data_IF_859544182908
#
_entry.id   IF_859544182908
#
_cell.length_a   1.000
_cell.length_b   1.000
_cell.length_c   1.000
_cell.angle_alpha   90.00
_cell.angle_beta   90.00
_cell.angle_gamma   90.00
#
_symmetry.space_group_name_H-M   'P 1'
#
loop_
_entity.id
_entity.type
_entity.pdbx_description
1 polymer ?
#
# COMPACT_ATOMS: atom_id res chain seq x y z
N UNK A 1 -19.83 5.14 7.90
CA UNK A 1 -19.87 6.62 8.14
C UNK A 1 -18.29 6.69 8.82
N UNK A 2 -17.20 6.79 8.55
CA UNK A 2 -15.96 7.08 9.13
C UNK A 2 -16.00 8.83 9.65
N UNK A 3 -16.06 9.04 10.83
CA UNK A 3 -15.91 10.27 11.47
C UNK A 3 -14.44 11.46 11.22
N UNK A 4 -14.41 12.43 10.98
CA UNK A 4 -13.28 12.81 10.85
C UNK A 4 -12.34 12.74 11.43
N UNK A 5 -12.09 12.27 12.35
CA UNK A 5 -11.29 11.51 13.85
C UNK A 5 -10.90 10.64 13.62
N UNK A 6 -11.84 9.51 12.80
CA UNK A 6 -11.13 8.24 12.30
C UNK A 6 -10.36 8.56 11.64
N UNK A 7 -10.64 8.91 10.35
CA UNK A 7 -9.75 9.21 9.14
C UNK A 7 -8.32 9.97 9.84
N UNK A 8 -8.52 10.75 10.62
CA UNK A 8 -7.06 11.13 10.90
C UNK A 8 -6.24 10.93 11.54
N UNK A 9 -6.85 9.92 12.75
CA UNK A 9 -6.42 8.37 13.70
C UNK A 9 -5.94 7.80 12.34
N UNK A 10 -6.55 7.05 11.66
CA UNK A 10 -5.75 6.27 10.92
C UNK A 10 -4.86 6.80 9.92
N UNK A 11 -5.19 7.91 9.30
CA UNK A 11 -3.56 8.12 8.50
C UNK A 11 -2.67 9.05 9.39
N UNK A 12 -2.85 9.51 10.44
CA UNK A 12 -1.82 9.56 11.68
C UNK A 12 -1.52 8.09 11.71
N UNK A 13 -1.72 6.97 12.12
CA UNK A 13 -1.42 5.47 11.92
C UNK A 13 -0.10 5.00 10.69
N UNK A 14 -1.25 5.01 9.60
CA UNK A 14 -0.42 5.07 8.57
C UNK A 14 1.01 5.79 8.29
N UNK A 15 0.87 6.82 8.53
CA UNK A 15 1.97 8.05 8.32
C UNK A 15 3.04 7.69 9.52
N UNK A 16 2.63 7.31 10.64
CA UNK A 16 3.91 6.57 11.50
C UNK A 16 4.71 5.47 11.29
N UNK A 17 3.61 4.34 10.43
CA UNK A 17 4.15 3.14 10.24
C UNK A 17 5.19 3.50 9.28
N UNK A 18 4.55 4.50 7.72
CA UNK A 18 5.41 4.64 7.06
C UNK A 18 6.91 5.52 7.50
N UNK A 19 6.06 5.83 7.79
CA UNK A 19 7.64 6.81 8.55
C UNK A 19 8.43 5.98 9.83
N UNK A 20 8.54 5.28 10.05
CA UNK A 20 9.23 4.23 10.77
C UNK A 20 9.69 3.20 9.69
N UNK A 21 9.24 2.40 8.83
CA UNK A 21 9.88 1.96 7.38
C UNK A 21 10.86 3.07 7.09
N UNK A 22 10.63 4.38 6.51
CA UNK A 22 11.69 5.12 6.28
C UNK A 22 12.70 5.19 6.73
N UNK A 23 12.61 5.28 8.65
CA UNK A 23 13.30 5.48 9.62
C UNK A 23 14.13 4.67 9.24
N UNK A 24 13.86 3.13 9.40
CA UNK A 24 14.31 1.65 9.47
C UNK A 24 15.57 1.88 7.92
N UNK A 25 15.00 2.34 6.89
CA UNK A 25 15.68 2.27 5.64
C UNK A 25 16.19 3.19 5.64
N UNK A 26 16.62 4.18 6.13
CA UNK A 26 17.47 5.68 6.01
C UNK A 26 18.32 5.36 7.12
N UNK A 27 17.87 4.50 8.23
CA UNK A 27 19.50 4.04 9.32
C UNK A 27 20.21 2.62 8.21
N UNK A 28 19.95 1.66 7.35
CA UNK A 28 20.40 1.28 6.36
C UNK A 28 20.95 1.97 5.58
N UNK A 29 20.90 3.05 4.35
CA UNK A 29 21.39 4.18 4.23
C UNK A 29 22.24 4.64 4.77
N UNK A 30 22.54 4.85 6.02
CA UNK A 30 23.19 5.53 6.82
C UNK A 30 24.61 4.38 7.37
N UNK A 31 24.60 3.42 7.22
CA UNK A 31 25.35 2.41 7.38
C UNK A 31 26.16 1.76 6.18
N UNK A 32 25.57 1.91 5.19
CA UNK A 32 26.36 1.58 3.84
C UNK A 32 26.96 3.13 2.89
N UNK A 33 26.69 4.15 4.02
CA UNK A 33 27.28 5.53 3.08
C UNK A 33 28.55 5.72 3.65
N UNK A 34 29.86 5.55 2.79
CA UNK A 34 30.49 6.60 3.02
C UNK A 34 31.04 7.55 3.78
N UNK A 35 30.73 7.75 4.64
CA UNK A 35 30.54 8.79 5.71
C UNK A 35 31.09 8.34 7.28
N UNK A 36 31.51 9.37 8.09
CA UNK A 36 31.82 9.60 9.46
C UNK A 36 30.60 10.13 10.25
N UNK A 37 29.26 10.38 9.78
CA UNK A 37 28.07 11.09 10.48
C UNK A 37 27.71 9.74 10.90
N UNK A 38 27.70 9.40 12.25
CA UNK A 38 27.53 8.22 13.39
C UNK A 38 25.79 8.19 13.17
N UNK A 39 25.43 8.15 14.59
CA UNK A 39 23.62 8.50 14.75
C UNK A 39 22.91 9.25 14.19
N UNK A 40 23.83 10.66 14.19
CA UNK A 40 23.34 11.41 13.51
C UNK A 40 22.85 11.99 12.21
N UNK A 41 23.39 11.16 11.28
CA UNK A 41 23.09 10.94 9.69
C UNK A 41 21.88 10.12 9.47
N UNK A 42 21.31 9.51 10.17
CA UNK A 42 19.96 8.94 10.20
C UNK A 42 18.79 10.17 9.97
N UNK A 43 19.36 11.26 10.59
CA UNK A 43 18.31 12.40 10.38
C UNK A 43 18.47 13.50 9.30
N UNK A 44 20.02 13.65 9.52
CA UNK A 44 20.59 15.27 8.79
C UNK A 44 20.91 14.66 7.39
N UNK A 45 21.59 13.54 6.83
CA UNK A 45 21.27 12.85 5.22
C UNK A 45 20.34 12.42 5.07
N UNK A 46 20.43 11.13 5.57
CA UNK A 46 19.35 10.07 4.80
C UNK A 46 18.05 10.44 5.42
N UNK A 47 17.84 11.48 6.45
CA UNK A 47 16.25 12.08 6.96
C UNK A 47 15.50 12.52 5.75
N UNK A 48 15.51 12.49 4.59
CA UNK A 48 15.14 12.98 3.70
C UNK A 48 14.00 11.60 3.32
N UNK A 49 14.10 10.20 3.44
CA UNK A 49 13.57 9.14 3.06
C UNK A 49 12.72 8.92 4.14
N UNK A 50 12.95 9.50 5.58
CA UNK A 50 11.78 9.39 6.69
C UNK A 50 10.45 10.37 6.15
N UNK A 51 10.69 11.54 6.30
CA UNK A 51 10.02 12.20 5.24
C UNK A 51 9.05 12.08 4.42
N UNK A 52 10.13 11.47 3.45
CA UNK A 52 9.57 11.09 1.94
C UNK A 52 8.22 9.46 2.09
N UNK A 53 8.96 8.92 2.80
CA UNK A 53 7.99 7.66 3.24
C UNK A 53 6.72 7.67 3.96
N UNK A 54 7.31 8.84 4.78
CA UNK A 54 5.93 9.13 5.67
C UNK A 54 4.74 10.11 4.83
N UNK A 55 5.53 10.84 4.23
CA UNK A 55 4.36 11.52 3.00
C UNK A 55 3.56 11.09 2.83
N UNK A 56 4.42 9.78 1.84
CA UNK A 56 3.67 8.74 0.72
C UNK A 56 2.35 8.10 1.62
N UNK A 57 2.77 7.80 2.64
CA UNK A 57 1.69 6.89 3.32
C UNK A 57 0.52 7.74 4.29
N UNK A 58 1.20 8.95 4.30
CA UNK A 58 -0.01 10.03 5.08
C UNK A 58 -0.81 10.31 3.88
N UNK A 59 -0.40 11.03 2.84
CA UNK A 59 -1.19 11.48 1.22
C UNK A 59 -1.91 10.10 1.20
N UNK A 60 -1.79 8.52 0.77
CA UNK A 60 -2.42 7.51 0.61
C UNK A 60 -3.52 7.68 1.91
N UNK A 61 -3.95 7.31 2.87
CA UNK A 61 -4.27 7.06 4.25
C UNK A 61 -5.60 8.39 3.86
N UNK A 62 -5.43 10.07 3.75
CA UNK A 62 -6.51 10.89 3.78
C UNK A 62 -7.11 10.72 2.48
N UNK A 63 -6.66 10.20 0.82
CA UNK A 63 -6.81 10.27 -0.29
C UNK A 63 -7.81 9.17 -0.10
N UNK A 64 -7.44 8.15 0.25
CA UNK A 64 -8.65 7.07 0.51
C UNK A 64 -9.48 7.48 1.66
N UNK A 65 -9.60 8.34 2.48
CA UNK A 65 -10.71 8.27 3.29
C UNK A 65 -11.37 9.23 2.65
N UNK A 66 -11.08 10.06 1.56
CA UNK A 66 -11.31 11.30 1.07
C UNK A 66 -12.14 10.76 -0.24
N UNK A 67 -11.72 9.46 -0.76
CA UNK A 67 -12.39 8.63 -1.70
C UNK A 67 -14.01 8.19 -1.22
N UNK A 68 -13.80 7.14 0.47
CA UNK A 68 -14.84 6.66 0.67
C UNK A 68 -15.78 7.97 0.90
N UNK A 69 -15.19 8.76 1.32
CA UNK A 69 -16.49 9.56 2.20
C UNK A 69 -17.26 10.53 0.50
N UNK A 70 -16.62 10.74 -0.25
CA UNK A 70 -17.36 10.86 -1.64
C UNK A 70 -17.91 9.98 -2.16
N UNK A 71 -17.83 8.61 -1.74
CA UNK A 71 -18.45 7.52 -2.81
C UNK A 71 -19.79 6.97 -1.88
N UNK A 72 -18.85 7.22 -0.48
CA UNK A 72 -19.67 5.84 0.33
C UNK A 72 -19.83 4.84 0.42
N UNK A 73 -18.38 3.91 -0.59
CA UNK A 73 -18.81 2.82 -0.61
C UNK A 73 -17.03 2.42 -0.27
N UNK A 74 -16.62 1.37 0.00
CA UNK A 74 -14.94 0.69 0.45
C UNK A 74 -15.03 -0.53 -0.79
N UNK A 75 -14.27 0.34 -2.07
CA UNK A 75 -13.95 -0.47 -3.03
C UNK A 75 -12.31 -0.67 -3.12
N UNK A 76 -12.14 -1.46 -4.10
CA UNK A 76 -10.40 -1.67 -4.36
C UNK A 76 -10.08 -0.49 -4.97
N UNK A 77 -11.32 0.33 -5.60
CA UNK A 77 -10.80 1.95 -6.44
C UNK A 77 -10.72 3.02 -5.65
N UNK A 78 -11.23 2.79 -4.63
CA UNK A 78 -10.54 3.92 -3.53
C UNK A 78 -9.15 4.06 -3.08
N UNK A 79 -8.43 2.25 -2.60
CA UNK A 79 -7.05 1.87 -2.70
C UNK A 79 -6.09 2.63 -3.97
N UNK A 80 -6.91 2.36 -5.14
CA UNK A 80 -6.14 2.44 -6.59
C UNK A 80 -5.66 3.73 -6.23
N UNK A 81 -6.99 4.63 -6.40
CA UNK A 81 -7.00 6.16 -6.32
C UNK A 81 -5.85 6.61 -5.48
N UNK A 82 -5.77 6.15 -4.04
CA UNK A 82 -4.72 6.60 -2.66
C UNK A 82 -3.53 6.54 -3.64
N UNK A 83 -3.34 5.09 -3.96
CA UNK A 83 -2.41 4.74 -4.35
C UNK A 83 -1.31 5.38 -5.69
N UNK A 84 -2.10 5.73 -6.02
CA UNK A 84 -1.77 6.55 -7.58
C UNK A 84 -1.58 8.46 -6.87
N UNK A 85 -2.21 9.09 -6.13
CA UNK A 85 -2.11 10.52 -5.21
C UNK A 85 -0.69 10.33 -4.53
N UNK A 86 -0.67 8.80 -3.96
CA UNK A 86 0.50 8.91 -2.71
C UNK A 86 1.93 8.30 -3.69
N UNK A 87 1.96 7.77 -5.21
CA UNK A 87 3.00 7.84 -6.27
C UNK A 87 2.95 8.63 -6.52
N UNK A 88 2.47 9.54 -6.61
CA UNK A 88 2.96 11.11 -7.08
C UNK A 88 3.94 12.11 -6.54
N UNK A 89 3.81 11.57 -5.50
CA UNK A 89 4.83 11.80 -4.32
C UNK A 89 6.30 11.85 -4.54
N UNK A 90 6.14 10.34 -5.02
CA UNK A 90 7.71 9.90 -5.85
C UNK A 90 8.26 10.59 -6.80
N UNK A 91 7.39 11.15 -7.52
CA UNK A 91 7.63 11.61 -8.81
C UNK A 91 7.83 12.97 -8.48
N UNK A 92 7.56 13.70 -7.75
CA UNK A 92 7.65 15.29 -6.85
C UNK A 92 9.00 15.04 -6.79
N UNK A 93 9.51 14.12 -6.00
CA UNK A 93 10.70 14.08 -5.68
C UNK A 93 11.87 13.79 -6.39
N UNK A 94 11.39 12.88 -7.64
CA UNK A 94 12.42 12.84 -8.38
C UNK A 94 12.05 13.67 -9.63
N UNK A 95 11.57 15.12 -9.47
CA UNK A 95 11.49 16.24 -10.48
C UNK A 95 11.26 16.03 -11.57
N UNK A 96 10.21 14.51 -11.73
CA UNK A 96 9.78 13.96 -13.04
C UNK A 96 8.64 13.98 -13.61
N UNK A 97 7.78 14.71 -14.76
CA UNK A 97 6.51 14.06 -14.66
C UNK A 97 6.94 12.22 -15.17
N UNK A 98 7.59 12.12 -16.41
CA UNK A 98 7.71 10.78 -16.52
C UNK A 98 7.54 9.38 -15.32
N UNK A 99 8.23 9.67 -14.24
CA UNK A 99 8.45 9.17 -12.93
C UNK A 99 6.58 9.39 -11.86
N UNK A 100 6.53 10.86 -11.94
CA UNK A 100 4.87 10.83 -11.47
C UNK A 100 4.13 9.70 -11.97
N UNK A 101 3.92 9.87 -13.51
CA UNK A 101 2.91 8.91 -14.24
C UNK A 101 3.37 7.37 -13.91
N UNK A 102 4.77 6.74 -13.89
CA UNK A 102 4.84 5.40 -14.13
C UNK A 102 4.94 5.04 -12.39
N UNK A 103 4.90 6.34 -11.20
CA UNK A 103 4.40 5.83 -9.85
C UNK A 103 2.80 5.91 -9.28
N UNK A 104 2.40 7.10 -10.41
CA UNK A 104 1.22 6.89 -10.04
C UNK A 104 0.44 5.53 -10.89
N UNK A 105 0.27 5.12 -12.05
CA UNK A 105 0.43 3.85 -12.54
C UNK A 105 0.43 2.42 -11.55
N UNK A 106 1.52 2.40 -11.28
CA UNK A 106 2.66 1.15 -10.34
C UNK A 106 1.93 1.06 -9.21
N UNK A 107 2.44 2.40 -8.12
CA UNK A 107 2.27 2.09 -6.51
C UNK A 107 -0.10 2.07 -6.91
N UNK A 108 -1.30 2.59 -7.85
CA UNK A 108 -1.99 2.59 -8.26
C UNK A 108 -2.79 1.93 -8.05
N UNK A 109 -1.85 0.68 -9.21
CA UNK A 109 -2.28 -0.60 -9.69
C UNK A 109 -2.16 -1.65 -8.79
N UNK A 110 -0.54 -1.54 -8.32
CA UNK A 110 -0.60 -2.49 -6.89
C UNK A 110 -1.99 -2.49 -5.82
N UNK A 111 -1.75 -1.30 -5.42
CA UNK A 111 -2.80 -0.93 -4.43
C UNK A 111 -4.12 -1.83 -4.98
N UNK A 112 -4.58 -1.32 -6.26
CA UNK A 112 -5.77 -1.63 -6.53
C UNK A 112 -5.85 -2.84 -6.37
N UNK A 113 -4.50 -3.86 -7.13
CA UNK A 113 -4.80 -5.49 -7.35
C UNK A 113 -4.96 -5.98 -5.37
N UNK A 114 -3.87 -5.36 -4.63
CA UNK A 114 -3.90 -5.68 -3.38
C UNK A 114 -5.64 -5.24 -2.73
N UNK A 115 -6.54 -4.56 -2.45
CA UNK A 115 -7.55 -4.20 -2.11
C UNK A 115 -8.33 -5.58 -2.64
N UNK A 116 -8.39 -5.68 -4.36
CA UNK A 116 -8.87 -6.56 -5.20
C UNK A 116 -8.56 -7.99 -4.73
N UNK A 117 -7.21 -8.53 -4.11
CA UNK A 117 -7.17 -9.80 -3.62
C UNK A 117 -7.93 -10.39 -2.79
N UNK A 118 -8.44 -9.03 -1.71
CA UNK A 118 -8.99 -9.40 -0.13
C UNK A 118 -8.05 -8.79 0.66
N UNK A 119 -7.19 -7.95 0.43
CA UNK A 119 -6.74 -6.66 1.36
C UNK A 119 -5.52 -8.07 2.31
N UNK A 120 -5.29 -9.41 1.83
CA UNK A 120 -4.50 -9.91 2.58
C UNK A 120 -3.50 -10.48 1.46
N UNK A 121 -2.21 -10.57 1.97
CA UNK A 121 -1.08 -11.50 1.40
C UNK A 121 -1.27 -13.12 1.92
N UNK A 122 -1.95 -13.83 2.31
CA UNK A 122 -2.52 -14.91 2.47
C UNK A 122 -3.42 -15.66 1.33
N UNK A 123 -4.19 -14.26 1.04
CA UNK A 123 -5.14 -14.49 -0.18
C UNK A 123 -6.50 -14.55 -0.20
N UNK A 124 -7.60 -14.37 -0.89
CA UNK A 124 -8.89 -14.18 -0.16
C UNK A 124 -9.59 -16.04 0.39
N UNK A 125 -8.90 -16.92 0.03
CA UNK A 125 -9.28 -18.04 1.08
C UNK A 125 -9.27 -17.79 2.66
N UNK A 126 -8.57 -16.62 3.56
CA UNK A 126 -8.16 -16.37 4.27
C UNK A 126 -9.42 -16.00 5.08
N UNK A 127 -10.15 -14.78 4.56
CA UNK A 127 -11.56 -14.83 4.59
C UNK A 127 -12.75 -15.65 4.24
N UNK A 128 -12.39 -16.49 3.81
CA UNK A 128 -13.79 -17.67 3.55
C UNK A 128 -13.84 -18.85 4.51
N UNK A 129 -15.15 -18.70 4.98
CA UNK A 129 -15.57 -19.55 5.89
C UNK A 129 -14.82 -20.93 5.55
N UNK A 130 -14.94 -21.97 6.55
CA UNK A 130 -14.80 -23.58 6.08
C UNK A 130 -15.22 -24.03 5.60
N UNK A 131 -16.60 -23.94 5.15
CA UNK A 131 -17.51 -24.62 3.84
C UNK A 131 -17.39 -23.74 2.92
N UNK A 132 -17.32 -22.40 2.89
CA UNK A 132 -16.35 -21.85 1.40
C UNK A 132 -15.37 -22.12 0.96
N UNK A 133 -14.44 -22.48 1.81
CA UNK A 133 -13.12 -23.13 1.66
C UNK A 133 -12.98 -24.36 1.19
N UNK A 134 -13.94 -24.95 1.33
CA UNK A 134 -14.59 -26.93 0.81
C UNK A 134 -15.11 -26.46 -0.42
N UNK A 135 -16.35 -25.91 -0.88
CA UNK A 135 -16.45 -25.61 -1.74
C UNK A 135 -15.92 -24.70 -2.60
N UNK A 136 -14.67 -24.39 -2.70
CA UNK A 136 -14.00 -23.64 -3.45
C UNK A 136 -12.85 -24.61 -4.19
N UNK A 137 -12.40 -25.63 -2.98
CA UNK A 137 -11.89 -26.70 -3.79
C UNK A 137 -12.41 -27.81 -4.49
N UNK A 138 -13.57 -28.46 -3.86
CA UNK A 138 -13.90 -28.80 -4.56
C UNK A 138 -14.59 -28.69 -5.90
N UNK A 139 -14.94 -27.38 -6.54
CA UNK A 139 -14.81 -26.38 -7.48
C UNK A 139 -13.74 -26.80 -8.32
N UNK A 140 -12.44 -26.99 -7.71
CA UNK A 140 -11.04 -27.18 -8.61
C UNK A 140 -11.38 -29.03 -9.26
N UNK A 141 -11.47 -29.31 -8.18
CA UNK A 141 -11.35 -31.32 -8.13
C UNK A 141 -12.94 -31.87 -8.98
N UNK A 142 -13.89 -30.82 -9.52
CA UNK A 142 -14.66 -31.64 -10.17
C UNK A 142 -14.51 -31.74 -11.66
N UNK A 143 -13.38 -31.20 -12.12
CA UNK A 143 -12.55 -31.01 -13.66
C UNK A 143 -12.25 -31.95 -14.32
N UNK A 144 -11.89 -33.53 -13.40
CA UNK A 144 -10.79 -34.38 -13.74
C UNK A 144 -12.31 -35.61 -14.42
N UNK A 145 -13.71 -35.62 -13.56
CA UNK A 145 -13.97 -36.83 -14.17
C UNK A 145 -14.90 -36.37 -15.66
N UNK A 146 -14.48 -35.85 -16.06
CA UNK A 146 -15.04 -35.97 -17.60
C UNK A 146 -14.15 -35.94 -19.09
N UNK A 147 -12.81 -36.25 -18.46
CA UNK A 147 -11.79 -36.43 -19.68
C UNK A 147 -11.70 -38.35 -19.51
N UNK A 148 -12.24 -38.93 -18.64
CA UNK A 148 -12.33 -40.27 -18.64
C UNK A 148 -13.34 -41.25 -19.33
N UNK A 149 -14.22 -41.04 -20.16
CA UNK A 149 -15.43 -40.80 -20.53
C UNK A 149 -15.41 -40.71 -21.91
N UNK A 150 -14.40 -40.42 -23.14
CA UNK A 150 -14.21 -39.99 -24.25
C UNK A 150 -13.22 -41.06 -25.15
#
# INVERSE_FOLDING_TARGET
MTGNKDCVAQAAKTTAVAGGAGLFVSAIQNTMGKHSEGAKGIFTRTGGTVGFLAAMGGVFAITECAAEGIRGESDPYNAGIAGCAAGLVAGVRAHSIATMCAACAGVGATMFAYEYAGGNLKGTLVDMSEDEKKAWRDSFFKKNKQTEEA
#
